data_IF_921731337279
#
_entry.id   IF_921731337279
#
_cell.length_a   1.000
_cell.length_b   1.000
_cell.length_c   1.000
_cell.angle_alpha   90.00
_cell.angle_beta   90.00
_cell.angle_gamma   90.00
#
_symmetry.space_group_name_H-M   'P 1'
#
loop_
_entity.id
_entity.type
_entity.pdbx_description
1 polymer ?
#
# COMPACT_ATOMS: atom_id res chain seq x y z
N UNK A 1 -7.62 -11.34 12.90
CA UNK A 1 -6.18 -12.55 12.10
C UNK A 1 -5.34 -11.88 12.25
N UNK A 2 -3.95 -12.56 12.31
CA UNK A 2 -2.63 -12.14 12.53
C UNK A 2 -1.74 -12.69 11.32
N UNK A 3 -0.66 -11.67 11.67
CA UNK A 3 0.16 -12.21 10.05
C UNK A 3 1.64 -12.05 11.60
N UNK A 4 2.89 -12.97 11.00
CA UNK A 4 4.34 -12.82 11.80
C UNK A 4 5.35 -12.69 10.35
N UNK A 5 5.52 -11.38 10.72
CA UNK A 5 6.58 -10.62 9.45
C UNK A 5 7.63 -11.01 10.45
N UNK A 6 9.14 -11.52 9.85
CA UNK A 6 10.74 -11.99 10.27
C UNK A 6 11.06 -11.61 8.80
N UNK A 7 12.97 -11.77 9.10
CA UNK A 7 13.51 -12.21 8.38
C UNK A 7 13.59 -13.00 7.32
N UNK A 8 13.42 -12.70 6.14
CA UNK A 8 13.79 -14.13 5.04
C UNK A 8 14.68 -15.35 5.70
N UNK A 9 16.05 -14.46 6.00
CA UNK A 9 17.26 -15.55 6.88
C UNK A 9 16.48 -16.28 7.67
N UNK A 10 15.96 -15.78 8.86
CA UNK A 10 15.12 -16.28 9.92
C UNK A 10 14.22 -17.16 9.83
N UNK A 11 13.08 -16.89 8.86
CA UNK A 11 11.84 -17.81 8.25
C UNK A 11 12.57 -19.56 8.15
N UNK A 12 13.97 -18.73 6.67
CA UNK A 12 14.32 -20.56 6.39
C UNK A 12 14.74 -21.08 7.74
N UNK A 13 15.89 -20.64 8.43
CA UNK A 13 16.78 -21.32 9.81
C UNK A 13 15.90 -21.95 9.98
N UNK A 14 14.57 -21.65 10.76
CA UNK A 14 13.36 -22.52 11.54
C UNK A 14 12.58 -23.19 10.60
N UNK A 15 12.64 -23.21 9.55
CA UNK A 15 11.79 -24.14 8.09
C UNK A 15 10.50 -23.47 8.22
N UNK A 16 10.37 -22.22 8.52
CA UNK A 16 8.96 -21.47 8.38
C UNK A 16 8.40 -21.42 7.01
N UNK A 17 7.24 -21.68 6.53
CA UNK A 17 5.93 -21.87 5.94
C UNK A 17 6.16 -19.89 5.33
N UNK A 18 6.85 -19.74 4.42
CA UNK A 18 6.95 -18.14 3.58
C UNK A 18 5.40 -18.15 2.94
N UNK A 19 4.78 -17.48 3.17
CA UNK A 19 3.53 -17.10 2.36
C UNK A 19 3.75 -15.73 1.34
N UNK A 20 4.79 -15.21 1.49
CA UNK A 20 5.17 -13.97 0.77
C UNK A 20 6.29 -13.11 1.14
N UNK A 21 6.64 -11.91 0.53
CA UNK A 21 7.69 -11.15 0.95
C UNK A 21 7.25 -9.76 1.10
N UNK A 22 7.41 -9.03 1.89
CA UNK A 22 7.29 -7.74 2.12
C UNK A 22 7.94 -7.24 1.51
N UNK A 23 7.92 -6.35 0.13
CA UNK A 23 8.78 -5.64 -0.48
C UNK A 23 9.09 -4.53 -0.28
N UNK A 24 7.85 -3.19 0.65
CA UNK A 24 7.80 -1.65 0.69
C UNK A 24 6.74 -1.60 1.09
N UNK A 25 6.59 -0.64 2.34
CA UNK A 25 5.90 0.13 3.04
C UNK A 25 6.24 1.66 3.52
N UNK A 26 5.04 2.49 3.02
CA UNK A 26 5.20 3.90 2.63
C UNK A 26 3.48 4.46 3.70
N UNK A 27 3.42 5.37 4.66
CA UNK A 27 2.64 6.02 4.93
C UNK A 27 2.52 7.69 4.97
N UNK A 28 1.29 8.09 4.61
CA UNK A 28 1.39 9.23 4.96
C UNK A 28 0.18 9.83 5.96
N UNK A 29 -0.33 11.23 5.27
CA UNK A 29 -1.48 11.51 6.43
C UNK A 29 -1.72 13.04 5.13
N UNK A 30 -2.86 13.11 4.60
CA UNK A 30 -3.31 14.45 3.60
C UNK A 30 -3.77 15.27 4.41
N UNK A 31 -4.20 15.40 5.63
CA UNK A 31 -4.21 16.76 6.54
C UNK A 31 -5.84 17.30 6.34
N UNK A 32 -6.36 16.94 5.09
CA UNK A 32 -7.14 17.60 4.55
C UNK A 32 -8.94 17.96 5.45
N UNK A 33 -9.25 16.75 5.74
CA UNK A 33 -10.45 16.62 6.32
C UNK A 33 -10.22 16.00 7.36
N UNK A 34 -11.45 16.44 8.26
CA UNK A 34 -11.66 15.16 10.10
C UNK A 34 -12.26 13.60 8.95
N UNK A 35 -13.13 13.76 8.56
CA UNK A 35 -13.73 12.71 7.49
C UNK A 35 -13.66 12.53 6.10
N UNK A 36 -12.98 13.20 5.36
CA UNK A 36 -13.02 12.91 4.24
C UNK A 36 -11.41 13.04 3.66
N UNK A 37 -11.12 12.30 2.97
CA UNK A 37 -9.67 12.35 1.68
C UNK A 37 -9.66 13.71 0.85
N UNK A 38 -8.17 14.19 0.47
CA UNK A 38 -8.19 15.09 -0.33
C UNK A 38 -8.52 14.22 -1.35
N UNK A 39 -9.51 15.30 -2.08
CA UNK A 39 -10.18 14.41 -3.27
C UNK A 39 -9.41 14.72 -4.59
N UNK A 40 -7.95 15.16 -4.35
CA UNK A 40 -6.82 14.94 -5.32
C UNK A 40 -6.02 13.98 -5.33
N UNK A 41 -6.05 12.90 -4.30
CA UNK A 41 -5.48 11.49 -4.10
C UNK A 41 -4.11 12.26 -4.16
N UNK A 42 -3.39 13.14 -3.68
CA UNK A 42 -2.00 13.34 -3.96
C UNK A 42 -1.07 12.22 -2.80
N UNK A 43 -1.16 12.17 -1.53
CA UNK A 43 -1.10 12.46 -0.41
C UNK A 43 -1.02 10.33 -0.16
N UNK A 44 -2.31 9.66 -0.85
CA UNK A 44 -2.06 8.65 -0.78
C UNK A 44 -1.57 7.86 -2.16
N UNK A 45 -1.30 8.60 -3.37
CA UNK A 45 -0.45 8.80 -4.40
C UNK A 45 0.80 8.46 -4.17
N UNK A 46 1.42 9.66 -3.46
CA UNK A 46 2.45 9.28 -2.77
C UNK A 46 3.28 8.67 -1.97
N UNK A 47 2.26 7.71 -1.29
CA UNK A 47 2.36 6.69 -0.17
C UNK A 47 2.78 5.39 -1.13
N UNK A 48 1.60 5.29 -2.01
CA UNK A 48 1.92 4.27 -3.65
C UNK A 48 3.38 3.99 -4.20
N UNK A 49 3.40 5.44 -4.25
CA UNK A 49 4.77 5.45 -5.69
C UNK A 49 5.94 5.21 -4.22
N UNK A 50 6.03 5.74 -3.20
CA UNK A 50 7.23 5.57 -2.16
C UNK A 50 7.20 4.20 -1.80
N UNK A 51 6.48 3.61 -2.00
CA UNK A 51 6.05 1.62 -0.94
C UNK A 51 6.80 1.42 -2.34
N UNK A 52 6.44 1.71 -3.80
CA UNK A 52 6.85 1.36 -5.01
C UNK A 52 8.23 1.13 -5.15
N UNK A 53 9.01 2.39 -4.94
CA UNK A 53 10.12 2.51 -4.58
C UNK A 53 11.18 2.18 -3.82
N UNK A 54 10.54 1.94 -2.45
CA UNK A 54 11.09 1.17 -1.30
C UNK A 54 11.80 -0.21 -1.58
N UNK A 55 10.46 -1.01 -2.50
CA UNK A 55 10.34 -2.12 -2.95
C UNK A 55 11.65 -2.83 -4.15
N UNK A 56 12.23 -1.09 -4.43
CA UNK A 56 13.09 -1.49 -5.99
C UNK A 56 11.81 -1.87 -7.51
N UNK A 57 10.71 -1.67 -6.85
CA UNK A 57 10.13 -1.93 -8.21
C UNK A 57 9.87 -0.89 -9.40
N UNK A 58 8.86 -0.51 -10.46
CA UNK A 58 8.52 0.09 -11.05
C UNK A 58 6.87 0.17 -10.83
N UNK A 59 6.05 1.25 -11.62
CA UNK A 59 4.80 0.72 -11.44
C UNK A 59 4.19 -0.51 -12.59
N UNK A 60 5.02 -0.48 -13.26
CA UNK A 60 4.24 -1.51 -14.64
C UNK A 60 4.57 -3.17 -14.06
N UNK A 61 5.57 -3.14 -12.71
CA UNK A 61 5.44 -4.76 -12.28
C UNK A 61 4.61 -4.73 -11.09
N UNK A 62 3.39 -3.93 -11.04
CA UNK A 62 2.05 -4.48 -10.33
C UNK A 62 0.93 -4.80 -11.12
N UNK A 63 1.19 -6.04 -11.02
CA UNK A 63 -0.32 -6.46 -12.20
C UNK A 63 -1.71 -6.47 -11.00
N UNK A 64 -1.55 -6.28 -9.52
CA UNK A 64 -3.00 -6.56 -9.00
C UNK A 64 -2.73 -4.96 -7.82
N UNK A 65 -3.72 -4.10 -7.69
CA UNK A 65 -4.01 -3.51 -6.46
C UNK A 65 -4.92 -4.09 -6.02
N UNK A 66 -5.23 -4.35 -4.52
CA UNK A 66 -6.44 -4.63 -3.75
C UNK A 66 -6.62 -3.20 -3.12
N UNK A 67 -7.79 -2.34 -3.43
CA UNK A 67 -8.06 -1.63 -2.92
C UNK A 67 -8.94 -0.96 -1.86
N UNK A 68 -8.61 0.28 -0.66
CA UNK A 68 -9.68 -0.02 0.15
C UNK A 68 -11.21 0.37 0.28
N UNK A 69 -11.45 0.84 -1.04
CA UNK A 69 -13.07 0.60 -1.70
C UNK A 69 -14.14 0.70 -0.49
N UNK A 70 -14.41 1.52 0.14
CA UNK A 70 -15.58 1.52 0.97
C UNK A 70 -16.85 1.60 0.42
N UNK A 71 -16.76 1.75 -0.95
CA UNK A 71 -17.88 2.49 -1.50
C UNK A 71 -19.11 3.29 -1.26
N UNK A 72 -18.17 4.47 -1.08
CA UNK A 72 -18.42 6.09 -0.79
C UNK A 72 -17.78 6.85 -1.75
N UNK A 73 -18.54 7.67 -2.40
CA UNK A 73 -18.06 8.59 -3.66
C UNK A 73 -17.21 9.09 -3.37
N UNK A 74 -16.65 9.78 -2.22
CA UNK A 74 -15.84 10.73 -1.82
C UNK A 74 -14.47 9.72 -2.19
N UNK A 75 -14.61 8.97 -0.87
CA UNK A 75 -13.66 8.19 -0.83
C UNK A 75 -12.66 7.27 -2.13
N UNK A 76 -13.85 6.75 -3.08
CA UNK A 76 -13.73 5.64 -3.89
C UNK A 76 -13.30 7.20 -4.75
N UNK A 77 -13.87 7.66 -5.33
CA UNK A 77 -12.93 8.63 -6.14
C UNK A 77 -11.56 9.28 -6.06
N UNK A 78 -11.45 9.83 -5.33
CA UNK A 78 -9.99 10.22 -4.51
C UNK A 78 -8.75 8.60 -4.22
N UNK A 79 -9.54 7.77 -4.28
CA UNK A 79 -8.70 6.72 -4.27
C UNK A 79 -8.35 6.07 -5.68
N UNK A 80 -8.89 6.21 -6.78
CA UNK A 80 -9.39 6.02 -8.04
C UNK A 80 -8.10 7.36 -8.79
N UNK A 81 -8.22 8.37 -8.41
CA UNK A 81 -7.34 9.63 -8.62
C UNK A 81 -5.90 8.69 -8.23
N UNK A 82 -5.99 8.90 -6.78
CA UNK A 82 -4.46 8.03 -6.66
C UNK A 82 -3.85 6.87 -7.24
N UNK A 83 -4.82 6.00 -7.46
CA UNK A 83 -4.31 5.06 -8.21
C UNK A 83 -3.69 4.98 -9.61
N UNK A 84 -3.68 6.19 -10.19
CA UNK A 84 -4.07 6.54 -11.86
C UNK A 84 -2.79 7.58 -12.41
#
# INVERSE_FOLDING_TARGET
>A
ALLVIETEAHAKARGANILGRLMGASITSDGFHMVAPDPNGNRAGYAMTRAIELAGLSPTDIDHINAHATGTTVGDVAESVAIN
#
